data_IF_868972103450
#
_entry.id   IF_868972103450
#
_cell.length_a   1.000
_cell.length_b   1.000
_cell.length_c   1.000
_cell.angle_alpha   90.00
_cell.angle_beta   90.00
_cell.angle_gamma   90.00
#
_symmetry.space_group_name_H-M   'P 1'
#
loop_
_entity.id
_entity.type
_entity.pdbx_description
1 polymer ?
#
# COMPACT_ATOMS: atom_id res chain seq x y z
N UNK A 1 15.41 -8.09 -8.51
CA UNK A 1 14.75 -9.08 -9.48
C UNK A 1 13.75 -7.75 -9.96
N UNK A 2 13.23 -8.25 -11.04
CA UNK A 2 11.93 -7.25 -11.15
C UNK A 2 10.78 -7.73 -9.98
N UNK A 3 9.97 -6.56 -9.49
CA UNK A 3 9.07 -7.25 -8.48
C UNK A 3 8.25 -7.95 -9.07
N UNK A 4 7.67 -9.09 -8.37
CA UNK A 4 6.49 -9.95 -8.87
C UNK A 4 4.99 -9.51 -8.87
N UNK A 5 4.66 -8.71 -8.45
CA UNK A 5 3.50 -8.39 -8.15
C UNK A 5 3.59 -6.88 -8.32
N UNK A 6 2.21 -5.77 -8.86
CA UNK A 6 2.11 -4.84 -9.63
C UNK A 6 1.02 -3.66 -8.37
N UNK A 7 1.35 -2.14 -8.69
CA UNK A 7 0.40 -1.51 -7.44
C UNK A 7 -0.86 -2.10 -8.62
N UNK A 8 -2.08 -2.53 -7.16
CA UNK A 8 -3.26 -2.69 -7.81
C UNK A 8 -3.23 -3.42 -7.81
N UNK A 9 -2.67 -4.64 -7.70
CA UNK A 9 -2.91 -6.17 -8.17
C UNK A 9 -3.86 -6.73 -7.28
N UNK A 10 -4.32 -7.68 -7.46
CA UNK A 10 -4.95 -8.30 -6.32
C UNK A 10 -4.80 -9.74 -5.84
N UNK A 11 -4.24 -9.68 -4.90
CA UNK A 11 -3.86 -11.22 -3.89
C UNK A 11 -3.94 -11.73 -3.01
N UNK A 12 -3.95 -12.83 -2.97
CA UNK A 12 -4.45 -13.79 -1.72
C UNK A 12 -2.89 -14.01 -0.80
N UNK A 13 -3.26 -13.79 0.59
CA UNK A 13 -1.93 -14.39 1.30
C UNK A 13 -2.57 -15.45 1.97
N UNK A 14 -0.87 -16.34 1.83
CA UNK A 14 -0.82 -17.41 1.86
C UNK A 14 0.21 -17.84 2.55
N UNK A 15 0.65 -17.65 3.39
CA UNK A 15 1.55 -17.49 4.49
C UNK A 15 1.41 -18.29 5.72
N UNK A 16 2.21 -19.16 6.20
CA UNK A 16 1.99 -19.97 7.70
C UNK A 16 2.75 -18.86 8.79
N UNK A 17 3.53 -17.64 8.15
CA UNK A 17 3.51 -16.76 9.38
C UNK A 17 3.01 -16.55 10.55
N UNK A 18 2.92 -16.27 11.87
CA UNK A 18 2.16 -16.32 12.71
C UNK A 18 2.17 -14.86 13.15
N UNK A 19 2.67 -14.34 12.53
CA UNK A 19 2.61 -12.58 12.40
C UNK A 19 1.45 -12.35 11.32
N UNK A 20 1.39 -12.83 10.14
CA UNK A 20 -0.09 -13.16 9.21
C UNK A 20 -0.78 -14.11 9.35
N UNK A 21 -0.91 -14.47 10.71
CA UNK A 21 -2.11 -15.71 10.37
C UNK A 21 -3.88 -15.11 10.84
N UNK A 22 -3.65 -13.70 10.77
CA UNK A 22 -5.34 -12.82 10.67
C UNK A 22 -5.44 -12.92 9.80
N UNK A 23 -4.44 -12.64 8.51
CA UNK A 23 -4.90 -12.35 7.27
C UNK A 23 -4.52 -13.35 6.21
N UNK A 24 -3.98 -14.65 6.87
CA UNK A 24 -3.67 -15.60 6.32
C UNK A 24 -4.44 -16.40 5.04
N UNK A 25 -4.82 -16.66 4.12
CA UNK A 25 -6.14 -17.18 3.65
C UNK A 25 -6.83 -15.63 2.82
N UNK A 26 -7.08 -14.76 3.31
CA UNK A 26 -8.06 -13.12 3.25
C UNK A 26 -7.26 -12.80 1.50
N UNK A 27 -7.86 -12.05 1.18
CA UNK A 27 -7.49 -11.52 -0.28
C UNK A 27 -7.45 -9.94 -0.27
N UNK A 28 -6.35 -8.96 -1.01
CA UNK A 28 -6.45 -7.94 -0.58
C UNK A 28 -5.49 -6.96 -1.91
N UNK A 29 -5.75 -6.06 -1.80
CA UNK A 29 -4.63 -5.48 -2.96
C UNK A 29 -3.20 -4.69 -2.69
N UNK A 30 -2.37 -5.01 -3.73
CA UNK A 30 -0.87 -4.34 -3.36
C UNK A 30 -1.39 -2.66 -3.67
N UNK A 31 -1.23 -1.94 -2.65
CA UNK A 31 -1.42 0.15 -2.36
C UNK A 31 0.37 0.01 -2.19
N UNK A 32 1.67 -0.45 -2.01
CA UNK A 32 2.69 -0.16 -1.69
C UNK A 32 3.85 -1.29 -2.04
N UNK A 33 4.99 -0.78 -2.67
CA UNK A 33 5.79 -1.73 -2.75
C UNK A 33 7.20 -1.14 -2.07
N UNK A 34 8.12 -1.87 -1.65
CA UNK A 34 9.35 -1.59 -1.32
C UNK A 34 10.25 -2.68 -1.45
N UNK A 35 11.71 -2.48 -2.18
CA UNK A 35 12.57 -2.90 -2.26
C UNK A 35 13.83 -3.06 -1.14
N UNK A 36 14.50 -3.82 -0.67
CA UNK A 36 15.56 -3.81 -0.12
C UNK A 36 16.86 -3.98 -0.61
N UNK A 37 17.82 -3.61 0.29
CA UNK A 37 19.30 -3.73 -0.75
C UNK A 37 19.67 -5.15 -1.35
N UNK A 38 19.36 -6.05 -1.02
CA UNK A 38 19.17 -7.42 -1.35
C UNK A 38 18.44 -7.62 -2.39
N UNK A 39 17.47 -6.69 -3.10
CA UNK A 39 16.44 -7.32 -4.11
C UNK A 39 15.33 -7.64 -3.86
N UNK A 40 15.13 -7.91 -2.68
CA UNK A 40 13.89 -8.60 -2.03
C UNK A 40 12.90 -7.90 -1.96
N UNK A 41 11.73 -7.89 -2.48
CA UNK A 41 10.27 -7.01 -2.39
C UNK A 41 9.21 -7.46 -1.26
N UNK A 42 9.22 -6.30 -0.64
CA UNK A 42 8.04 -6.43 0.43
C UNK A 42 6.83 -5.44 0.17
N UNK A 43 5.73 -5.75 -0.09
CA UNK A 43 4.34 -5.25 -0.12
C UNK A 43 3.40 -4.45 0.59
N UNK A 44 2.99 -3.60 0.87
CA UNK A 44 1.88 -3.33 1.63
C UNK A 44 0.36 -3.50 0.84
N UNK A 45 -0.47 -4.97 1.50
CA UNK A 45 -1.43 -5.07 1.07
C UNK A 45 -2.67 -4.63 2.07
N UNK A 46 -3.47 -3.88 1.49
CA UNK A 46 -4.71 -3.28 2.07
C UNK A 46 -5.74 -4.67 1.73
N UNK A 47 -6.13 -5.38 3.00
CA UNK A 47 -6.84 -6.72 2.86
C UNK A 47 -8.46 -6.12 2.87
N UNK A 48 -9.04 -6.59 1.94
CA UNK A 48 -10.55 -6.39 1.76
C UNK A 48 -11.51 -6.72 2.86
N UNK A 49 -11.21 -7.34 3.63
CA UNK A 49 -12.24 -8.40 5.00
C UNK A 49 -11.81 -7.92 6.50
N UNK A 50 -10.75 -6.70 6.71
CA UNK A 50 -10.42 -6.29 7.78
C UNK A 50 -10.22 -4.39 7.18
N UNK A 51 -10.05 -4.05 6.44
CA UNK A 51 -9.75 -2.35 6.22
C UNK A 51 -8.73 -2.04 6.52
N UNK A 52 -7.56 -3.13 6.44
CA UNK A 52 -6.41 -2.26 7.32
C UNK A 52 -5.11 -2.51 6.60
N UNK A 53 -4.06 -2.30 6.31
CA UNK A 53 -2.90 -2.03 5.96
C UNK A 53 -1.81 -3.19 6.36
N UNK A 54 -1.21 -4.04 5.17
CA UNK A 54 -0.06 -5.03 6.20
C UNK A 54 0.84 -5.44 5.73
N UNK A 55 2.09 -5.52 5.79
CA UNK A 55 2.98 -5.87 5.05
C UNK A 55 3.60 -7.19 4.84
N UNK A 56 3.72 -7.69 3.88
CA UNK A 56 3.91 -9.15 3.58
C UNK A 56 5.37 -9.38 2.73
N UNK A 57 5.97 -10.29 2.55
CA UNK A 57 7.16 -10.49 1.88
C UNK A 57 6.38 -11.10 0.55
N UNK A 58 7.45 -11.31 -0.76
CA UNK A 58 7.06 -12.21 -1.75
C UNK A 58 6.62 -13.48 -2.08
N UNK A 59 7.11 -14.26 -1.23
CA UNK A 59 6.80 -15.57 -0.87
C UNK A 59 5.23 -15.49 -0.28
N UNK A 60 4.44 -15.01 0.89
CA UNK A 60 3.81 -14.28 1.31
C UNK A 60 2.14 -14.68 0.40
N UNK A 61 2.80 -14.06 -0.54
CA UNK A 61 1.58 -13.79 -1.56
C UNK A 61 1.85 -14.78 -2.91
N UNK A 62 0.66 -14.50 -3.21
CA UNK A 62 -0.42 -15.35 -4.84
C UNK A 62 -0.99 -14.58 -5.58
N UNK A 63 -0.66 -14.19 -6.53
CA UNK A 63 -1.30 -13.60 -7.59
C UNK A 63 -3.09 -13.95 -8.04
N UNK A 64 -3.86 -13.49 -8.10
CA UNK A 64 -5.31 -13.85 -8.44
C UNK A 64 -5.87 -12.84 -9.68
N UNK A 65 -4.58 -13.08 -10.87
CA UNK A 65 -4.53 -12.83 -11.96
C UNK A 65 -5.75 -11.46 -12.63
N UNK A 66 -6.15 -10.60 -11.63
CA UNK A 66 -6.76 -9.52 -11.57
C UNK A 66 -6.12 -8.28 -11.03
N UNK A 67 -6.71 -7.15 -11.25
CA UNK A 67 -6.31 -5.95 -11.31
C UNK A 67 -7.37 -4.91 -11.01
N UNK A 68 -7.17 -4.03 -9.82
CA UNK A 68 -8.16 -2.68 -9.55
C UNK A 68 -7.59 -1.54 -9.61
N UNK A 69 -8.13 -0.09 -10.12
CA UNK A 69 -7.34 0.86 -10.52
C UNK A 69 -7.75 1.66 -9.43
N UNK A 70 -6.74 2.60 -9.67
CA UNK A 70 -6.21 3.72 -8.64
C UNK A 70 -7.59 4.60 -8.06
N UNK A 71 -8.69 4.81 -9.31
CA UNK A 71 -9.66 5.68 -8.86
C UNK A 71 -11.03 4.64 -8.19
N UNK A 72 -10.33 3.39 -7.73
CA UNK A 72 -11.19 2.75 -6.88
C UNK A 72 -10.76 3.04 -5.24
N UNK A 73 -9.61 3.59 -5.41
CA UNK A 73 -9.03 4.06 -3.65
C UNK A 73 -8.72 5.51 -3.38
N UNK A 74 -8.82 6.30 -4.46
CA UNK A 74 -8.64 7.51 -4.62
C UNK A 74 -9.46 8.39 -5.60
N UNK A 75 -10.43 9.45 -4.74
CA UNK A 75 -11.20 10.26 -5.50
C UNK A 75 -10.16 11.50 -6.01
N UNK A 76 -9.25 11.14 -6.62
CA UNK A 76 -8.80 12.07 -6.62
C UNK A 76 -8.04 13.88 -6.31
N UNK A 77 -8.49 14.17 -5.36
CA UNK A 77 -8.83 15.00 -4.22
C UNK A 77 -7.19 15.22 -3.99
N UNK A 78 -6.54 16.42 -3.32
CA UNK A 78 -5.62 16.38 -3.01
C UNK A 78 -5.42 17.12 -2.00
N UNK A 79 -4.62 17.48 -0.91
CA UNK A 79 -4.31 18.02 0.34
C UNK A 79 -2.94 18.95 0.42
N UNK A 80 -3.05 20.08 0.47
CA UNK A 80 -1.62 20.64 0.08
C UNK A 80 -1.31 21.38 1.83
N UNK A 81 0.00 20.40 2.11
CA UNK A 81 0.73 20.58 3.83
C UNK A 81 1.30 21.70 3.55
N UNK A 82 1.86 22.30 4.36
CA UNK A 82 3.06 23.45 4.68
C UNK A 82 3.83 22.86 5.67
N UNK A 83 5.27 22.81 5.74
CA UNK A 83 5.95 22.55 6.78
C UNK A 83 6.61 23.83 7.50
N UNK A 84 6.48 23.77 8.45
CA UNK A 84 7.22 24.61 9.65
C UNK A 84 9.01 24.48 9.62
N UNK A 85 9.46 25.50 8.94
CA UNK A 85 11.45 25.29 9.03
C UNK A 85 11.79 25.30 10.26
N UNK A 86 11.61 25.31 11.32
CA UNK A 86 11.96 25.39 12.75
C UNK A 86 11.70 24.22 13.52
N UNK A 87 10.44 23.72 13.48
CA UNK A 87 10.11 22.43 13.62
C UNK A 87 9.74 20.98 13.49
N UNK A 88 9.72 21.73 11.68
CA UNK A 88 9.50 20.32 10.75
C UNK A 88 7.94 19.70 10.76
N UNK A 89 7.36 20.64 11.79
CA UNK A 89 5.63 20.08 11.72
C UNK A 89 4.65 20.12 10.53
N UNK A 90 4.25 19.43 10.21
CA UNK A 90 3.51 19.87 8.85
C UNK A 90 1.44 20.30 8.89
N UNK A 91 1.04 20.94 8.65
CA UNK A 91 -0.01 21.77 8.77
C UNK A 91 -1.01 21.47 7.46
N UNK A 92 -2.12 20.98 7.00
CA UNK A 92 -2.99 20.97 5.98
C UNK A 92 -2.76 22.93 5.78
N UNK A 93 -2.97 23.55 4.53
CA UNK A 93 -4.03 24.76 4.26
C UNK A 93 -4.19 24.76 3.03
N UNK A 94 -5.66 25.80 3.22
CA UNK A 94 -6.50 25.97 1.76
C UNK A 94 -5.95 26.80 0.73
N UNK A 95 -6.12 26.15 -0.22
CA UNK A 95 -5.72 26.54 -1.76
C UNK A 95 -5.86 28.44 -2.22
N UNK A 96 -5.57 28.96 -1.21
CA UNK A 96 -5.81 30.65 -1.81
C UNK A 96 -4.98 30.55 -3.07
N UNK A 97 -5.99 30.53 -4.04
CA UNK A 97 -5.72 31.36 -5.50
C UNK A 97 -5.62 32.36 -5.42
N UNK A 98 -4.75 33.73 -5.31
CA UNK A 98 -4.41 35.24 -5.45
C UNK A 98 -4.16 35.21 -6.56
N UNK A 99 -4.65 35.45 -7.68
CA UNK A 99 -4.30 35.99 -9.20
C UNK A 99 -3.20 37.34 -8.55
#
# INVERSE_FOLDING_TARGET
>A
MPAKFQFYEVVKVVSAKPELSEISGLTGVIMGMSENEDGHFGYAVSIFDVDEGWCAMEEDLISMGTYMRREDFYDGSSVRVRVDPETGEGHIVEWNLKE
#
